data_IF_778107324242
#
_entry.id   IF_778107324242
#
_cell.length_a   1.000
_cell.length_b   1.000
_cell.length_c   1.000
_cell.angle_alpha   90.00
_cell.angle_beta   90.00
_cell.angle_gamma   90.00
#
_symmetry.space_group_name_H-M   'P 1'
#
loop_
_entity.id
_entity.type
_entity.pdbx_description
1 polymer ?
#
# COMPACT_ATOMS: atom_id res chain seq x y z
N UNK A 1 5.79 0.24 9.49
CA UNK A 1 5.56 -0.78 8.44
C UNK A 1 4.34 -0.85 7.88
N UNK A 2 4.20 -0.89 6.53
CA UNK A 2 2.58 -1.30 5.91
C UNK A 2 3.11 -2.36 4.98
N UNK A 3 2.32 -3.43 4.47
CA UNK A 3 2.09 -4.40 3.34
C UNK A 3 1.14 -3.96 2.95
N UNK A 4 0.96 -3.91 1.64
CA UNK A 4 -0.52 -3.88 1.11
C UNK A 4 -1.64 -5.12 0.86
N UNK A 5 -2.43 -4.65 1.42
CA UNK A 5 -3.57 -5.80 0.81
C UNK A 5 -4.34 -6.17 -0.19
N UNK A 6 -3.63 -5.30 -0.84
CA UNK A 6 -3.85 -5.27 -2.52
C UNK A 6 -3.11 -4.39 -3.26
N UNK A 7 -3.31 -4.80 -4.44
CA UNK A 7 -2.69 -4.48 -5.17
C UNK A 7 -2.66 -2.92 -6.18
N UNK A 8 -3.24 -2.16 -5.14
CA UNK A 8 -3.82 -0.53 -6.03
C UNK A 8 -2.97 0.07 -5.26
N UNK A 9 -2.48 1.37 -5.46
CA UNK A 9 -1.78 2.41 -4.65
C UNK A 9 -2.26 3.16 -3.46
N UNK A 10 -3.76 3.24 -3.83
CA UNK A 10 -4.81 3.47 -2.92
C UNK A 10 -4.79 2.84 -1.09
N UNK A 11 -4.37 1.52 -1.07
CA UNK A 11 -4.10 1.20 -0.02
C UNK A 11 -3.07 1.55 1.00
N UNK A 12 -1.93 2.36 -0.01
CA UNK A 12 -0.89 2.96 1.08
C UNK A 12 -1.49 4.08 1.14
N UNK A 13 -1.78 5.19 0.30
CA UNK A 13 -1.90 6.26 0.32
C UNK A 13 -3.21 6.99 0.90
N UNK A 14 -3.80 6.40 0.86
CA UNK A 14 -5.42 6.25 2.05
C UNK A 14 -4.46 6.34 3.67
N UNK A 15 -3.42 5.82 4.26
CA UNK A 15 -3.25 5.83 5.34
C UNK A 15 -2.94 7.13 5.99
N UNK A 16 -2.71 8.07 4.99
CA UNK A 16 -2.62 9.41 5.46
C UNK A 16 -3.51 10.62 5.36
N UNK A 17 -4.29 10.24 5.16
CA UNK A 17 -5.66 10.94 4.92
C UNK A 17 -5.91 11.71 6.16
N UNK A 18 -6.66 13.02 6.05
CA UNK A 18 -7.44 13.80 6.97
C UNK A 18 -8.37 12.98 7.60
N UNK A 19 -8.61 11.46 7.46
CA UNK A 19 -9.78 10.86 7.96
C UNK A 19 -11.06 11.24 7.12
N UNK A 20 -11.18 12.04 6.05
CA UNK A 20 -12.38 12.47 5.14
C UNK A 20 -12.44 11.31 3.79
N UNK A 21 -11.33 10.37 3.45
CA UNK A 21 -10.97 9.54 2.57
C UNK A 21 -11.26 7.89 3.42
N UNK A 22 -12.08 7.62 4.34
CA UNK A 22 -11.88 6.44 4.61
C UNK A 22 -10.65 5.66 5.91
N UNK A 23 -10.08 6.58 5.92
CA UNK A 23 -8.37 6.55 6.73
C UNK A 23 -9.70 5.95 8.05
N UNK A 24 -9.12 5.06 8.49
CA UNK A 24 -9.75 4.12 9.78
C UNK A 24 -9.02 5.39 11.02
N UNK A 25 -9.93 5.24 12.17
CA UNK A 25 -9.65 5.71 13.15
C UNK A 25 -8.23 5.73 13.79
N UNK A 26 -6.84 6.13 13.54
CA UNK A 26 -5.88 5.64 14.01
C UNK A 26 -4.29 4.95 13.17
N UNK A 27 -5.20 5.48 11.85
CA UNK A 27 -4.05 4.70 11.09
C UNK A 27 -3.44 6.32 10.43
N UNK A 28 -3.52 7.00 10.62
CA UNK A 28 -2.79 8.63 10.45
C UNK A 28 -1.69 8.88 11.74
N UNK A 29 -0.84 7.89 11.98
CA UNK A 29 -0.01 8.39 12.98
C UNK A 29 0.69 9.81 12.78
N UNK A 30 1.29 10.15 11.83
CA UNK A 30 1.33 11.00 11.86
C UNK A 30 0.61 12.93 11.97
N UNK A 31 -0.55 12.46 12.02
CA UNK A 31 -1.84 13.83 12.34
C UNK A 31 -1.28 14.69 11.06
N UNK A 32 -0.79 14.65 9.80
CA UNK A 32 -0.85 15.14 8.67
C UNK A 32 -2.20 15.51 8.29
N UNK A 33 -2.51 16.49 7.95
CA UNK A 33 -3.93 16.68 7.23
C UNK A 33 -3.84 17.83 5.86
N UNK A 34 -4.01 17.67 4.46
CA UNK A 34 -4.02 18.07 3.21
C UNK A 34 -5.34 18.19 3.20
N UNK A 35 -6.26 19.07 3.00
CA UNK A 35 -7.16 18.35 2.11
C UNK A 35 -7.30 18.51 0.44
N UNK A 36 -6.13 19.07 -0.50
CA UNK A 36 -5.86 18.91 -1.63
C UNK A 36 -5.51 17.23 -1.77
N UNK A 37 -4.86 16.38 -1.19
CA UNK A 37 -4.65 15.43 -0.95
C UNK A 37 -5.52 14.39 -0.77
N UNK A 38 -6.56 14.62 0.10
CA UNK A 38 -7.71 14.15 0.43
C UNK A 38 -8.59 14.01 -0.96
N UNK A 39 -8.84 15.01 -1.80
CA UNK A 39 -9.57 15.44 -2.37
C UNK A 39 -8.80 14.22 -3.97
N UNK A 40 -7.48 14.43 -4.04
CA UNK A 40 -7.12 13.56 -4.93
C UNK A 40 -7.45 12.49 -4.89
N UNK A 41 -7.13 11.65 -3.72
CA UNK A 41 -7.07 10.53 -3.03
C UNK A 41 -8.76 9.87 -3.67
N UNK A 42 -10.15 10.90 -3.32
CA UNK A 42 -10.98 11.01 -3.37
C UNK A 42 -11.63 10.30 -5.21
N UNK A 43 -10.95 11.38 -5.76
CA UNK A 43 -10.99 11.46 -7.18
C UNK A 43 -10.49 10.42 -8.47
N UNK A 44 -9.38 9.72 -7.78
CA UNK A 44 -8.41 8.71 -7.91
C UNK A 44 -9.54 7.54 -7.47
N UNK A 45 -10.36 6.97 -6.70
CA UNK A 45 -11.39 6.66 -6.35
C UNK A 45 -12.64 6.10 -7.11
N UNK A 46 -12.95 7.75 -7.41
CA UNK A 46 -14.29 8.05 -8.74
C UNK A 46 -14.00 7.88 -9.92
N UNK A 47 -12.10 7.53 -10.57
CA UNK A 47 -11.71 7.38 -11.98
C UNK A 47 -11.70 5.84 -12.15
N UNK A 48 -12.48 5.48 -12.94
CA UNK A 48 -11.82 4.29 -14.24
C UNK A 48 -10.70 4.25 -15.37
N UNK A 49 -10.35 5.32 -15.32
CA UNK A 49 -9.04 4.97 -16.06
C UNK A 49 -7.92 5.13 -15.64
N UNK A 50 -7.61 4.07 -16.23
CA UNK A 50 -5.99 3.35 -15.19
C UNK A 50 -4.91 4.61 -15.58
N UNK A 51 -4.76 5.17 -16.22
CA UNK A 51 -3.86 6.39 -16.69
C UNK A 51 -3.87 7.87 -15.77
N UNK A 52 -5.22 8.10 -15.86
CA UNK A 52 -5.88 8.84 -14.92
C UNK A 52 -5.38 8.65 -13.80
N UNK A 53 -5.91 8.04 -13.19
CA UNK A 53 -5.84 7.42 -11.79
C UNK A 53 -4.03 7.34 -11.27
N UNK A 54 -2.95 6.85 -12.25
CA UNK A 54 -2.05 6.62 -12.27
C UNK A 54 -1.31 8.36 -11.79
N UNK A 55 -1.72 9.62 -12.84
CA UNK A 55 -1.37 10.81 -12.58
C UNK A 55 -1.93 11.29 -11.32
N UNK A 56 -2.93 11.23 -11.06
CA UNK A 56 -3.89 11.31 -9.42
C UNK A 56 -2.47 10.75 -8.53
N UNK A 57 -2.60 9.64 -8.45
CA UNK A 57 -2.24 8.94 -6.90
C UNK A 57 -0.14 9.82 -7.29
N UNK A 58 0.33 9.64 -8.64
CA UNK A 58 1.31 10.34 -8.52
C UNK A 58 1.49 11.63 -7.74
N UNK A 59 0.84 12.37 -8.29
CA UNK A 59 0.98 13.97 -8.00
C UNK A 59 0.20 13.78 -6.21
N UNK A 60 -0.31 13.06 -5.62
CA UNK A 60 -0.96 12.90 -3.87
C UNK A 60 0.73 12.37 -3.63
N UNK A 61 1.27 11.26 -3.88
CA UNK A 61 2.81 10.41 -3.88
C UNK A 61 3.55 12.15 -3.70
N UNK A 62 3.82 12.95 -4.98
CA UNK A 62 4.49 14.38 -4.87
C UNK A 62 4.11 15.36 -3.86
N UNK A 63 3.32 15.71 -3.36
CA UNK A 63 2.37 16.50 -2.18
C UNK A 63 2.93 15.91 -0.72
N UNK A 64 2.84 14.39 -0.88
CA UNK A 64 3.11 14.15 0.47
C UNK A 64 4.93 13.82 0.76
N UNK A 65 5.47 14.10 -0.06
CA UNK A 65 7.15 14.08 -0.03
C UNK A 65 6.93 15.68 0.18
N UNK A 66 6.94 16.66 -0.81
CA UNK A 66 7.18 17.76 -0.46
C UNK A 66 6.88 18.58 0.81
N UNK A 67 5.62 17.99 1.41
CA UNK A 67 5.03 18.08 2.64
C UNK A 67 5.87 17.45 3.77
N UNK A 68 6.95 16.40 3.12
CA UNK A 68 7.81 15.72 4.38
C UNK A 68 6.82 15.16 5.44
N UNK A 69 5.66 14.67 5.01
CA UNK A 69 5.12 13.79 5.88
C UNK A 69 5.03 13.15 6.43
N UNK A 70 5.58 12.32 5.37
CA UNK A 70 6.98 10.64 5.96
C UNK A 70 7.81 10.86 5.18
N UNK A 71 9.11 10.15 6.01
CA UNK A 71 9.88 9.51 5.58
C UNK A 71 10.15 8.08 5.49
N UNK A 72 10.04 8.10 3.81
CA UNK A 72 10.81 6.49 3.32
C UNK A 72 11.87 5.97 3.36
N UNK A 73 11.72 5.15 4.31
CA UNK A 73 13.80 4.57 4.98
C UNK A 73 13.73 3.59 3.92
N UNK A 74 13.00 2.26 3.96
CA UNK A 74 13.29 0.85 3.18
C UNK A 74 11.91 0.24 2.74
N UNK A 75 12.72 -0.20 1.51
CA UNK A 75 11.06 -1.94 1.47
C UNK A 75 11.81 -2.54 2.22
N UNK A 76 11.67 -3.49 3.08
CA UNK A 76 11.68 -5.02 3.36
C UNK A 76 11.59 -5.76 2.48
N UNK A 77 12.69 -6.88 2.57
CA UNK A 77 12.84 -7.79 1.90
C UNK A 77 11.99 -8.99 2.94
N UNK A 78 11.11 -9.88 2.22
CA UNK A 78 10.76 -10.92 3.12
C UNK A 78 11.76 -12.11 2.63
N UNK A 79 12.28 -12.88 3.75
CA UNK A 79 13.04 -14.04 3.76
C UNK A 79 11.95 -15.52 4.24
N UNK A 80 11.79 -16.55 3.02
CA UNK A 80 11.06 -17.86 3.85
C UNK A 80 11.91 -19.04 4.11
N UNK A 81 12.67 -19.00 5.04
CA UNK A 81 13.31 -20.42 5.34
C UNK A 81 12.47 -21.29 5.20
N UNK A 82 13.09 -22.70 4.15
CA UNK A 82 12.60 -23.72 4.23
C UNK A 82 12.92 -24.90 4.30
N UNK A 83 12.57 -26.30 4.88
CA UNK A 83 13.14 -27.30 4.83
C UNK A 83 13.55 -27.79 2.60
N UNK A 84 14.51 -28.36 2.37
CA UNK A 84 14.52 -29.15 1.48
C UNK A 84 13.64 -29.80 0.91
N UNK A 85 12.82 -30.48 1.71
CA UNK A 85 12.53 -31.09 2.02
C UNK A 85 10.64 -30.88 1.31
N UNK A 86 10.62 -29.40 1.11
CA UNK A 86 9.07 -28.66 0.98
C UNK A 86 9.21 -28.28 -0.62
N UNK A 87 8.45 -28.69 -0.82
CA UNK A 87 7.99 -28.49 -2.54
C UNK A 87 6.59 -27.46 -2.56
N UNK A 88 7.06 -27.04 -3.77
CA UNK A 88 5.51 -26.27 -4.19
C UNK A 88 5.00 -25.36 -3.94
N UNK A 89 5.98 -24.70 -2.85
CA UNK A 89 5.70 -23.31 -2.08
C UNK A 89 6.14 -22.44 -2.90
N UNK A 90 5.25 -21.16 -3.50
CA UNK A 90 5.35 -20.00 -3.63
C UNK A 90 5.06 -18.72 -2.80
N UNK A 91 5.74 -18.54 -2.70
CA UNK A 91 5.48 -16.69 -1.64
C UNK A 91 4.75 -15.80 -2.39
N UNK A 92 4.06 -15.03 -1.48
CA UNK A 92 2.81 -14.32 -2.39
C UNK A 92 2.98 -13.08 -2.01
N UNK A 93 3.36 -12.14 -3.12
CA UNK A 93 4.09 -10.62 -2.85
C UNK A 93 3.26 -9.91 -1.93
N UNK A 94 1.74 -10.14 -1.54
CA UNK A 94 1.14 -9.86 -0.39
C UNK A 94 1.22 -10.16 0.86
N UNK A 95 2.12 -11.03 1.08
CA UNK A 95 1.98 -11.35 2.55
C UNK A 95 1.39 -12.59 2.46
N UNK A 96 0.29 -13.43 1.78
CA UNK A 96 -0.84 -14.18 2.54
C UNK A 96 0.55 -15.97 1.92
N UNK A 97 0.01 -16.49 2.88
CA UNK A 97 0.67 -17.91 3.00
C UNK A 97 -0.68 -18.99 2.22
N UNK A 98 -0.57 -18.96 0.96
CA UNK A 98 -1.17 -20.36 0.73
C UNK A 98 -0.51 -21.70 0.75
N UNK A 99 -0.63 -22.16 1.22
CA UNK A 99 -0.15 -23.77 1.30
C UNK A 99 -1.18 -24.93 0.41
N UNK A 100 -1.64 -24.76 -0.76
CA UNK A 100 -2.17 -25.39 -1.61
C UNK A 100 -1.49 -25.53 -3.20
N UNK A 101 -1.33 -27.26 -2.97
CA UNK A 101 0.08 -27.71 -4.17
C UNK A 101 1.25 -28.06 -3.08
N UNK A 102 1.47 -27.48 -1.94
CA UNK A 102 2.44 -27.85 -0.88
C UNK A 102 2.78 -29.16 -0.92
N UNK A 103 3.98 -29.90 -1.06
CA UNK A 103 4.11 -30.91 -0.49
C UNK A 103 5.56 -31.43 0.49
N UNK A 104 5.87 -32.66 0.88
CA UNK A 104 6.94 -32.94 1.84
C UNK A 104 7.32 -34.44 0.73
N UNK A 105 9.16 -34.17 0.73
CA UNK A 105 9.22 -35.20 -0.30
C UNK A 105 9.95 -36.02 0.94
#
# INVERSE_FOLDING_TARGET
GWTGDIGDPDNFLYLHGCGGTGTPPGQNNEKWCNNDYDAMLKQAKETSDQAKRTEIYAKAEQLIHDEAAVVPLVHSVVYMPMSKKVQGYVMDPLGFHNFEGVSMK
#
